data_IF_428832686242
#
_entry.id   IF_428832686242
#
_cell.length_a   1.000
_cell.length_b   1.000
_cell.length_c   1.000
_cell.angle_alpha   90.00
_cell.angle_beta   90.00
_cell.angle_gamma   90.00
#
_symmetry.space_group_name_H-M   'P 1'
#
loop_
_entity.id
_entity.type
_entity.pdbx_description
1 polymer ?
#
# COMPACT_ATOMS: atom_id res chain seq x y z
N UNK A 1 -2.58 0.00 12.28
CA UNK A 1 -3.57 -0.69 11.47
C UNK A 1 -3.38 -2.42 11.56
N UNK A 2 -4.29 -3.20 11.38
CA UNK A 2 -4.56 -4.22 11.16
C UNK A 2 -4.00 -4.72 9.75
N UNK A 3 -3.61 -5.68 9.25
CA UNK A 3 -2.92 -6.45 7.67
C UNK A 3 -4.27 -6.17 6.96
N UNK A 4 -5.37 -6.84 7.55
CA UNK A 4 -6.60 -6.90 6.67
C UNK A 4 -6.89 -5.44 6.47
N UNK A 5 -7.38 -4.28 7.33
CA UNK A 5 -7.62 -3.19 7.31
C UNK A 5 -6.73 -2.50 5.87
N UNK A 6 -5.50 -2.66 5.93
CA UNK A 6 -4.40 -1.83 4.86
C UNK A 6 -4.74 -2.86 3.58
N UNK A 7 -5.24 -3.93 3.40
CA UNK A 7 -5.47 -4.65 2.11
C UNK A 7 -6.59 -4.43 1.29
N UNK A 8 -7.39 -4.18 2.50
CA UNK A 8 -9.12 -3.36 2.37
C UNK A 8 -9.01 -2.35 1.47
N UNK A 9 -7.91 -1.06 2.01
CA UNK A 9 -7.94 0.01 2.04
C UNK A 9 -6.85 0.07 0.57
N UNK A 10 -5.59 -0.65 0.15
CA UNK A 10 -5.33 -0.37 -1.08
C UNK A 10 -5.98 -1.20 -2.12
N UNK A 11 -6.93 -1.92 -2.23
CA UNK A 11 -7.97 -2.51 -2.99
C UNK A 11 -9.00 -1.56 -3.33
N UNK A 12 -9.44 -0.69 -1.95
CA UNK A 12 -9.98 0.71 -2.34
C UNK A 12 -9.53 1.83 -3.03
N UNK A 13 -8.25 1.51 -3.31
CA UNK A 13 -7.62 2.86 -3.48
C UNK A 13 -7.14 4.14 -3.04
N UNK A 14 -7.26 3.46 -1.35
CA UNK A 14 -7.63 4.85 -0.54
C UNK A 14 -6.22 4.93 0.49
N UNK A 15 -5.47 5.63 -0.59
CA UNK A 15 -3.83 5.84 -0.18
C UNK A 15 -3.02 6.78 -1.25
N UNK A 16 -1.80 7.19 -0.50
CA UNK A 16 -1.14 7.97 -1.42
C UNK A 16 -0.16 7.34 -1.57
N UNK A 17 1.02 7.33 -2.52
CA UNK A 17 2.27 7.05 -2.26
C UNK A 17 3.09 7.09 -3.37
N UNK A 18 4.38 7.78 -2.77
CA UNK A 18 5.55 7.45 -3.91
C UNK A 18 5.55 6.18 -4.71
N UNK A 19 5.81 6.40 -6.49
CA UNK A 19 5.98 4.96 -7.36
C UNK A 19 7.43 4.49 -6.79
N UNK A 20 7.33 3.68 -6.35
CA UNK A 20 8.69 2.88 -6.65
C UNK A 20 10.05 3.19 -7.09
N UNK A 21 11.32 3.44 -7.30
CA UNK A 21 11.83 3.14 -8.55
C UNK A 21 12.36 1.77 -8.59
N UNK A 22 11.59 0.47 -8.29
CA UNK A 22 12.24 -0.66 -8.19
C UNK A 22 11.29 -0.93 -9.36
N UNK A 23 11.68 -2.37 -10.03
CA UNK A 23 10.77 -3.43 -10.45
C UNK A 23 9.44 -4.12 -9.47
N UNK A 24 8.75 -3.67 -9.73
CA UNK A 24 7.72 -3.92 -9.01
C UNK A 24 6.20 -5.03 -9.37
N UNK A 25 6.97 -5.89 -10.76
CA UNK A 25 5.82 -6.79 -11.33
C UNK A 25 5.95 -7.47 -10.43
N UNK A 26 6.91 -8.44 -9.72
CA UNK A 26 6.84 -9.60 -8.99
C UNK A 26 6.04 -9.19 -7.10
N UNK A 27 5.75 -7.70 -6.96
CA UNK A 27 5.22 -7.49 -6.08
C UNK A 27 4.07 -8.33 -5.45
N UNK A 28 4.21 -8.53 -4.17
CA UNK A 28 2.75 -8.97 -3.67
C UNK A 28 1.70 -8.14 -3.12
N UNK A 29 0.69 -7.49 -2.75
CA UNK A 29 -0.46 -7.03 -2.42
C UNK A 29 0.32 -6.64 -0.54
N UNK A 30 0.92 -7.58 -0.23
CA UNK A 30 1.58 -7.11 1.20
C UNK A 30 3.10 -6.67 0.72
N UNK A 31 3.39 -6.41 0.06
CA UNK A 31 4.81 -5.70 -0.02
C UNK A 31 4.43 -4.00 -0.90
N UNK A 32 2.99 -3.95 -1.83
CA UNK A 32 2.67 -2.90 -1.79
C UNK A 32 2.32 -2.17 -0.59
N UNK A 33 1.57 -2.73 0.45
CA UNK A 33 1.06 -2.21 1.70
C UNK A 33 2.40 -1.75 2.40
N UNK A 34 3.30 -2.62 2.69
CA UNK A 34 4.14 -2.35 2.96
C UNK A 34 5.22 -1.42 2.89
N UNK A 35 5.08 -0.82 1.52
CA UNK A 35 5.67 -0.11 0.67
C UNK A 35 4.83 1.25 1.23
N UNK A 36 3.69 1.24 1.06
CA UNK A 36 2.63 2.62 1.46
C UNK A 36 2.83 2.70 2.92
N UNK A 37 2.83 2.04 3.39
CA UNK A 37 3.27 2.37 5.31
C UNK A 37 4.63 3.07 5.39
N UNK A 38 5.66 2.88 4.28
CA UNK A 38 7.02 3.20 4.56
C UNK A 38 6.83 4.52 3.94
N UNK A 39 6.31 4.84 2.34
CA UNK A 39 6.68 5.88 1.55
C UNK A 39 5.46 6.28 1.61
N UNK A 40 4.42 6.39 1.85
CA UNK A 40 2.91 6.81 1.31
C UNK A 40 1.85 6.71 2.88
N UNK A 41 0.79 7.22 2.39
CA UNK A 41 -0.09 7.65 3.95
C UNK A 41 -1.30 7.10 3.61
N UNK A 42 -2.17 6.27 4.43
CA UNK A 42 -3.39 5.74 4.26
C UNK A 42 -4.33 5.98 4.63
N UNK A 43 -5.68 6.49 3.97
CA UNK A 43 -7.14 7.59 4.38
C UNK A 43 -7.70 6.81 4.82
N UNK A 44 -8.23 6.61 6.28
CA UNK A 44 -9.26 5.86 6.94
C UNK A 44 -10.04 7.19 7.27
N UNK A 45 -11.06 7.83 6.62
CA UNK A 45 -12.15 8.14 6.61
C UNK A 45 -13.53 7.37 6.27
#
# INVERSE_FOLDING_TARGET
MLKKVKRRLYKEGRYSCQLPKCDTTKWSVDDWCNWIDRYGTWWDK
#
